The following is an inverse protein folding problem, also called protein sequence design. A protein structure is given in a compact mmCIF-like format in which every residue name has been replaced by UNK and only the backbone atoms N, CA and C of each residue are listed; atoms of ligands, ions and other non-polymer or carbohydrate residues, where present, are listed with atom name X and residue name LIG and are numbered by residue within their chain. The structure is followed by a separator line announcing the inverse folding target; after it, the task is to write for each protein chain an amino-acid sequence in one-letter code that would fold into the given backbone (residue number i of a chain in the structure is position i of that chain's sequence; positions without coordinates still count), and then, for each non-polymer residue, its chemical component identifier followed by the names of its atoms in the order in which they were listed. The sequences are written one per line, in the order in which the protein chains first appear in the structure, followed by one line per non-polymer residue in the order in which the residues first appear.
data_IF_961484261574
#
_entry.id   IF_961484261574
#
_cell.length_a   1.000
_cell.length_b   1.000
_cell.length_c   1.000
_cell.angle_alpha   90.00
_cell.angle_beta   90.00
_cell.angle_gamma   90.00
#
_symmetry.space_group_name_H-M   'P 1'
#
loop_
_entity.id
_entity.type
_entity.pdbx_description
1 polymer ?
#
# COMPACT_ATOMS: atom_id res chain seq x y z
N UNK A 1 4.59 -9.58 10.88
CA UNK A 1 3.70 -9.64 10.59
C UNK A 1 3.52 -8.10 9.58
N UNK A 2 3.19 -7.80 8.34
CA UNK A 2 3.35 -6.54 8.14
C UNK A 2 2.37 -5.52 9.20
N UNK A 3 2.77 -3.92 9.24
CA UNK A 3 2.15 -2.56 9.90
C UNK A 3 1.84 -1.95 8.35
N UNK A 4 0.32 -1.97 8.41
CA UNK A 4 -0.38 -1.66 7.09
C UNK A 4 -0.45 0.00 7.36
N UNK A 5 -0.85 0.29 8.63
CA UNK A 5 -0.25 1.71 8.95
C UNK A 5 1.33 2.23 8.63
N UNK A 6 1.72 2.01 8.67
CA UNK A 6 3.40 2.45 8.24
C UNK A 6 3.20 2.26 6.76
N UNK A 7 2.68 1.01 6.32
CA UNK A 7 3.08 0.72 5.14
C UNK A 7 1.87 2.23 4.13
N UNK A 8 0.95 2.13 4.70
CA UNK A 8 0.18 3.13 4.06
C UNK A 8 0.73 4.82 4.19
N UNK A 9 1.20 4.98 5.53
CA UNK A 9 2.37 6.65 5.82
C UNK A 9 3.34 6.47 4.49
N UNK A 10 4.03 5.61 4.16
CA UNK A 10 5.47 5.15 3.21
C UNK A 10 4.85 5.86 1.54
N UNK A 11 3.67 5.01 1.14
CA UNK A 11 3.00 4.98 0.31
C UNK A 11 2.81 6.75 -0.15
N UNK A 12 2.07 7.47 0.82
CA UNK A 12 1.52 9.01 0.29
C UNK A 12 2.71 9.97 0.78
N UNK A 13 3.63 9.36 1.46
CA UNK A 13 5.35 10.24 1.46
C UNK A 13 5.53 9.90 0.04
N UNK A 14 5.91 8.58 -0.58
CA UNK A 14 6.20 8.51 -1.59
C UNK A 14 5.44 9.49 -2.80
N UNK A 15 3.99 9.24 -2.94
CA UNK A 15 3.12 10.22 -4.00
C UNK A 15 3.35 11.88 -3.60
N UNK A 16 3.83 12.40 -2.25
CA UNK A 16 3.86 13.74 -2.07
C UNK A 16 5.68 13.78 -2.46
N UNK A 17 6.57 13.15 -2.23
CA UNK A 17 8.12 13.44 -2.94
C UNK A 17 7.76 13.23 -4.35
N UNK A 18 7.12 12.43 -5.16
CA UNK A 18 7.05 12.71 -6.88
C UNK A 18 6.02 13.38 -7.09
N UNK A 19 5.05 14.38 -6.17
CA UNK A 19 4.71 15.59 -6.37
C UNK A 19 5.44 16.64 -7.05
N UNK A 20 6.53 16.71 -5.78
CA UNK A 20 7.88 17.19 -5.31
C UNK A 20 8.00 17.48 -6.93
N UNK A 21 8.46 16.03 -7.24
CA UNK A 21 9.83 16.00 -7.73
C UNK A 21 9.47 15.96 -9.70
N UNK A 22 7.85 16.17 -10.10
CA UNK A 22 7.42 16.86 -11.43
C UNK A 22 7.66 18.51 -10.98
N UNK A 23 7.23 19.31 -9.84
CA UNK A 23 6.97 20.56 -9.90
C UNK A 23 8.55 20.92 -10.04
N UNK A 24 9.74 20.48 -9.81
CA UNK A 24 11.22 20.70 -9.48
C UNK A 24 12.08 20.07 -10.57
N UNK A 25 11.28 18.92 -11.26
CA UNK A 25 12.03 18.58 -12.08
C UNK A 25 13.12 17.10 -11.52
N UNK A 26 13.53 17.44 -9.87
CA UNK A 26 14.29 16.85 -9.15
C UNK A 26 13.90 15.42 -8.68
N UNK A 27 14.34 14.07 -9.09
CA UNK A 27 14.11 13.05 -8.56
C UNK A 27 14.37 11.77 -7.72
N UNK A 28 15.72 13.06 -7.22
CA UNK A 28 16.40 12.38 -6.03
C UNK A 28 16.06 11.98 -4.73
N UNK A 29 15.03 12.84 -4.58
CA UNK A 29 14.04 12.44 -2.97
C UNK A 29 13.27 10.69 -3.50
N UNK A 30 12.80 11.16 -4.43
CA UNK A 30 12.19 9.54 -4.77
C UNK A 30 12.81 8.20 -5.08
N UNK A 31 13.66 8.53 -5.61
CA UNK A 31 14.89 8.08 -5.81
C UNK A 31 15.12 6.79 -4.69
N UNK A 32 15.46 7.85 -3.54
CA UNK A 32 16.11 7.98 -1.95
C UNK A 32 15.01 7.17 -1.13
N UNK A 33 13.65 7.22 -1.31
CA UNK A 33 12.84 6.84 -0.63
C UNK A 33 12.75 5.65 0.21
N UNK A 34 11.79 5.03 0.84
CA UNK A 34 11.68 3.58 1.36
C UNK A 34 11.13 2.66 0.38
N UNK A 35 9.89 3.53 -0.43
CA UNK A 35 8.84 3.01 -1.53
C UNK A 35 10.11 2.39 -2.69
N UNK A 36 10.67 1.63 -2.69
CA UNK A 36 11.02 1.14 -4.48
C UNK A 36 10.32 1.00 -5.50
N UNK A 37 10.96 1.64 -6.37
CA UNK A 37 10.17 1.29 -7.92
C UNK A 37 9.35 0.45 -8.38
N UNK A 38 9.76 -0.52 -7.79
CA UNK A 38 9.37 -1.90 -8.30
C UNK A 38 8.85 -2.26 -7.09
N UNK A 39 7.26 -2.40 -7.44
CA UNK A 39 6.05 -2.87 -6.23
C UNK A 39 6.42 -4.25 -6.06
N UNK A 40 6.91 -5.06 -5.88
CA UNK A 40 7.68 -6.44 -5.89
C UNK A 40 8.74 -6.07 -4.28
N UNK A 41 9.25 -4.92 -4.54
CA UNK A 41 10.59 -4.77 -3.88
C UNK A 41 10.09 -3.74 -2.64
N UNK A 42 8.74 -3.09 -2.60
CA UNK A 42 8.34 -2.22 -1.20
C UNK A 42 8.17 -3.54 -0.70
N UNK A 43 7.76 -3.05 0.87
CA UNK A 43 7.62 -3.61 2.39
C UNK A 43 6.04 -4.78 1.98
N UNK A 44 5.05 -3.79 1.44
CA UNK A 44 3.62 -4.04 1.20
C UNK A 44 4.09 -5.03 0.12
N UNK A 45 4.72 -4.70 -1.19
CA UNK A 45 5.07 -5.98 -2.14
C UNK A 45 5.63 -7.25 -1.67
N UNK A 46 6.43 -7.55 -0.87
CA UNK A 46 7.56 -8.30 -0.54
C UNK A 46 6.76 -8.75 0.63
N UNK A 47 5.61 -8.10 1.21
CA UNK A 47 4.59 -9.48 2.13
C UNK A 47 3.31 -9.91 1.33
N UNK A 48 2.76 -9.34 0.54
CA UNK A 48 1.98 -9.48 -0.64
C UNK A 48 2.24 -11.16 -0.97
N UNK A 49 3.56 -10.90 -1.58
CA UNK A 49 4.04 -11.96 -2.43
C UNK A 49 4.28 -13.24 -1.47
N UNK A 50 4.77 -13.00 -0.67
CA UNK A 50 5.26 -13.95 0.57
C UNK A 50 4.45 -14.32 1.61
N UNK A 51 3.43 -13.59 1.81
CA UNK A 51 1.85 -14.13 2.64
C UNK A 51 0.80 -13.41 2.50
N UNK A 52 1.08 -12.38 1.94
CA UNK A 52 -0.63 -11.33 1.99
C UNK A 52 -1.56 -12.23 0.64
N UNK A 53 -1.26 -12.48 -0.26
CA UNK A 53 -1.99 -13.09 -1.67
C UNK A 53 -2.20 -14.70 -1.20
N UNK A 54 -1.56 -15.45 -0.40
CA UNK A 54 -1.84 -17.06 0.06
C UNK A 54 -2.53 -17.19 0.95
N UNK A 55 -2.50 -16.18 1.87
CA UNK A 55 -3.44 -17.08 3.48
C UNK A 55 -4.07 -15.84 3.33
N UNK A 56 -4.41 -14.71 2.59
CA UNK A 56 -6.03 -14.12 2.70
C UNK A 56 -6.57 -14.17 1.46
N UNK A 57 -5.99 -14.72 0.53
CA UNK A 57 -7.43 -14.78 -0.66
C UNK A 57 -8.19 -15.33 -0.73
N UNK A 58 -8.98 -15.56 0.69
CA UNK A 58 -10.59 -15.72 1.06
C UNK A 58 -11.13 -13.94 1.23
N UNK A 59 -10.44 -13.05 1.46
CA UNK A 59 -10.71 -11.85 1.44
C UNK A 59 -10.46 -11.16 -0.05
N UNK A 60 -11.86 -10.91 -0.63
CA UNK A 60 -11.78 -10.48 -2.25
C UNK A 60 -10.81 -8.94 -2.22
N UNK A 61 -10.82 -8.44 -1.71
CA UNK A 61 -10.25 -6.92 -1.19
C UNK A 61 -8.56 -7.32 -1.71
N UNK A 62 -8.11 -8.18 -1.59
CA UNK A 62 -6.32 -9.16 -1.10
C UNK A 62 -6.56 -8.92 -2.88
N UNK A 63 -7.28 -9.09 -3.60
CA UNK A 63 -6.53 -9.30 -5.24
C UNK A 63 -6.76 -8.01 -5.49
N UNK A 64 -7.81 -7.22 -5.37
CA UNK A 64 -8.02 -5.89 -5.81
C UNK A 64 -6.38 -4.64 -5.05
N UNK A 65 -5.97 -5.15 -3.99
CA UNK A 65 -4.85 -4.25 -3.66
C UNK A 65 -4.10 -4.64 -4.20
N UNK A 66 -3.66 -5.95 -4.61
CA UNK A 66 -2.34 -6.45 -5.21
C UNK A 66 -2.18 -6.02 -6.67
N UNK A 67 -3.28 -5.73 -7.37
CA UNK A 67 -3.68 -4.93 -8.87
C UNK A 67 -3.29 -3.56 -8.66
N UNK A 68 -4.00 -2.72 -7.49
CA UNK A 68 -3.88 -1.28 -7.55
C UNK A 68 -2.47 -1.25 -7.17
N UNK A 69 -2.37 -1.80 -6.08
CA UNK A 69 -0.52 -1.38 -5.88
C UNK A 69 0.44 -1.36 -6.90
N UNK A 70 0.55 -2.59 -7.79
CA UNK A 70 1.01 -2.67 -8.88
C UNK A 70 0.65 -1.54 -10.20
N UNK A 71 -0.02 -0.79 -10.27
CA UNK A 71 -0.70 -0.02 -10.54
C UNK A 71 -0.10 0.97 -10.48
N UNK A 72 0.11 1.46 -9.09
CA UNK A 72 0.61 2.35 -8.34
C UNK A 72 1.65 2.98 -8.92
N UNK A 73 2.82 1.84 -8.70
CA UNK A 73 4.23 1.94 -8.70
C UNK A 73 4.38 1.70 -10.45
N UNK A 74 3.64 1.09 -11.82
CA UNK A 74 3.96 1.16 -12.70
C UNK A 74 3.76 3.08 -12.95
N UNK A 75 2.57 3.29 -12.94
CA UNK A 75 2.64 4.97 -12.85
C UNK A 75 3.96 5.80 -12.53
N UNK A 76 4.00 5.23 -11.20
CA UNK A 76 5.58 6.13 -10.62
C UNK A 76 6.50 5.82 -11.52
N UNK A 77 6.95 4.62 -11.74
CA UNK A 77 7.69 4.50 -12.91
C UNK A 77 7.77 5.41 -13.87
N UNK A 78 6.05 5.60 -14.49
CA UNK A 78 6.16 6.01 -15.86
C UNK A 78 6.34 7.87 -15.89
N UNK A 79 6.09 8.13 -14.22
CA UNK A 79 6.04 10.05 -13.99
C UNK A 79 7.63 10.41 -13.55
N UNK A 80 8.56 8.58 -13.19
CA UNK A 80 9.83 8.96 -12.86
C UNK A 80 10.30 9.49 -14.48
N UNK A 81 10.31 8.66 -15.47
CA UNK A 81 11.25 8.64 -16.52
C UNK A 81 10.41 10.25 -17.54
N UNK A 82 9.29 10.24 -17.10
CA UNK A 82 8.32 12.24 -17.99
C UNK A 82 9.31 12.42 -17.13
N UNK A 83 9.75 13.32 -16.25
CA UNK A 83 10.14 13.95 -15.80
C UNK A 83 12.05 13.89 -15.81
N UNK A 84 12.60 12.41 -16.21
CA UNK A 84 13.94 12.74 -16.59
C UNK A 84 14.23 13.29 -17.90
N UNK A 85 13.33 12.95 -18.64
CA UNK A 85 13.40 12.98 -19.96
C UNK A 85 12.48 15.02 -20.12
N UNK A 86 12.69 15.64 -19.28
CA UNK A 86 11.53 16.83 -19.21
C UNK A 86 10.47 17.37 -19.64
N UNK A 87 9.42 15.90 -19.75
CA UNK A 87 8.41 16.33 -20.28
C UNK A 87 7.34 16.38 -19.38
N UNK A 88 7.26 17.74 -19.04
CA UNK A 88 6.52 18.08 -17.43
C UNK A 88 5.17 18.03 -17.73
N UNK A 89 4.15 18.11 -18.88
CA UNK A 89 3.07 17.70 -19.28
C UNK A 89 2.29 16.20 -19.47
N UNK A 90 3.58 15.32 -20.24
CA UNK A 90 3.10 13.95 -19.83
C UNK A 90 2.96 13.61 -17.99
N UNK A 91 4.48 13.82 -17.55
CA UNK A 91 4.27 13.65 -16.36
C UNK A 91 3.10 14.33 -15.43
N UNK A 92 2.63 15.65 -15.44
CA UNK A 92 1.20 15.74 -14.87
C UNK A 92 0.14 14.92 -14.94
N UNK A 93 0.06 14.33 -16.24
CA UNK A 93 -0.62 13.78 -16.80
C UNK A 93 -1.21 11.96 -16.51
N UNK A 94 0.49 11.40 -16.23
CA UNK A 94 0.57 10.16 -15.34
C UNK A 94 0.31 10.40 -13.70
N UNK A 95 0.98 11.30 -13.54
CA UNK A 95 0.69 11.91 -11.93
C UNK A 95 -1.00 11.54 -11.28
N UNK A 96 -1.58 12.15 -12.55
CA UNK A 96 -3.31 11.83 -12.06
C UNK A 96 -3.81 11.01 -12.06
N UNK A 97 -3.25 9.64 -12.76
CA UNK A 97 -3.36 8.27 -12.58
C UNK A 97 -3.10 7.93 -11.40
N UNK A 98 -1.84 8.26 -11.30
CA UNK A 98 -1.19 7.45 -9.53
C UNK A 98 -1.84 8.39 -8.89
N UNK A 99 -2.56 9.43 -8.58
CA UNK A 99 -2.96 9.87 -7.38
C UNK A 99 -4.46 8.87 -7.49
N UNK A 100 -4.97 8.51 -8.27
CA UNK A 100 -6.55 7.37 -8.10
C UNK A 100 -6.06 6.39 -7.83
N UNK A 101 -5.16 5.87 -8.05
CA UNK A 101 -4.63 4.27 -7.57
C UNK A 101 -4.13 4.75 -6.09
N UNK A 102 -3.69 5.60 -5.80
CA UNK A 102 -3.01 5.95 -4.47
C UNK A 102 -4.35 5.98 -3.66
N UNK A 103 -5.00 6.81 -4.12
CA UNK A 103 -6.38 6.62 -3.41
C UNK A 103 -7.23 5.51 -3.06
N UNK A 104 -7.44 4.69 -3.81
CA UNK A 104 -7.86 3.27 -4.01
C UNK A 104 -6.55 2.33 -3.55
N UNK A 105 -5.71 2.56 -3.31
CA UNK A 105 -4.77 1.64 -2.43
C UNK A 105 -4.68 1.97 -0.85
N UNK A 106 -4.62 2.98 -0.85
CA UNK A 106 -4.63 3.40 1.05
C UNK A 106 -6.29 3.08 1.55
N UNK A 107 -7.39 3.38 0.71
CA UNK A 107 -8.75 2.43 0.91
C UNK A 107 -8.36 0.90 1.54
N UNK A 108 -7.95 0.13 0.35
CA UNK A 108 -7.92 -1.19 0.35
C UNK A 108 -6.89 -1.75 1.88
N UNK A 109 -5.76 -0.80 1.62
CA UNK A 109 -5.02 -1.01 3.15
C UNK A 109 -5.49 -0.90 4.38
N UNK A 110 -6.39 0.42 4.47
CA UNK A 110 -7.06 0.25 5.65
C UNK A 110 -7.94 -0.92 6.17
N UNK A 111 -9.17 -0.94 4.31
CA UNK A 111 -10.24 -1.76 5.04
C UNK A 111 -9.08 -3.36 5.26
N UNK A 112 -8.31 -3.57 4.47
CA UNK A 112 -7.85 -4.91 4.69
C UNK A 112 -7.32 -4.64 6.22
N UNK A 113 -6.47 -4.04 6.71
CA UNK A 113 -6.01 -3.79 8.30
C UNK A 113 -7.37 -4.14 8.97
N UNK A 114 -8.62 -3.37 8.80
CA UNK A 114 -9.93 -3.56 10.09
C UNK A 114 -10.06 -5.11 9.50
N UNK A 115 -10.10 -6.17 8.68
CA UNK A 115 -10.06 -7.22 8.52
C UNK A 115 -8.96 -8.24 9.04
N UNK A 116 -8.23 -7.65 8.67
CA UNK A 116 -7.11 -8.75 9.62
C UNK A 116 -6.88 -8.63 11.28
N UNK A 117 -7.36 -7.56 11.90
CA UNK A 117 -7.57 -7.72 13.13
C UNK A 117 -8.75 -8.20 13.87
N UNK A 118 -9.76 -8.13 12.53
CA UNK A 118 -11.04 -8.54 12.98
C UNK A 118 -10.96 -10.01 13.08
N UNK A 119 -10.35 -10.83 12.06
CA UNK A 119 -10.29 -12.48 12.25
C UNK A 119 -9.20 -13.02 13.10
N UNK A 120 -8.10 -12.04 13.86
CA UNK A 120 -7.22 -12.56 14.67
C UNK A 120 -7.99 -12.00 15.80
N UNK A 121 -9.21 -11.63 16.09
CA UNK A 121 -9.50 -11.25 17.47
C UNK A 121 -10.05 -12.55 17.94
N UNK A 122 -11.23 -12.89 16.56
CA UNK A 122 -12.32 -14.30 16.50
C UNK A 122 -11.57 -14.92 16.84
N UNK A 123 -10.31 -15.42 16.40
CA UNK A 123 -9.77 -16.79 16.33
C UNK A 123 -8.75 -17.05 18.16
N UNK A 124 -8.47 -15.82 18.34
CA UNK A 124 -8.31 -15.80 19.60
C UNK A 124 -9.20 -15.91 20.82
N UNK A 125 -10.16 -15.25 20.28
CA UNK A 125 -11.89 -15.71 21.34
C UNK A 125 -12.00 -16.76 21.06
N UNK A 126 -12.04 -17.74 20.01
CA UNK A 126 -12.35 -19.66 19.64
C UNK A 126 -11.14 -20.35 20.73
N UNK A 127 -9.98 -19.77 20.94
CA UNK A 127 -8.94 -20.48 21.38
C UNK A 127 -9.09 -20.54 23.29
N UNK A 128 -9.96 -19.01 23.55
CA UNK A 128 -9.75 -19.23 24.82
C UNK A 128 -10.90 -18.64 25.05
N UNK A 129 -12.30 -19.78 25.46
CA UNK A 129 -13.36 -19.31 25.69
C UNK A 129 -13.36 -19.33 26.97
N UNK A 130 -12.65 -19.58 28.35
CA UNK A 130 -13.11 -19.54 29.80
C UNK A 130 -12.53 -18.00 29.80
N UNK A 131 -11.76 -17.07 28.77
CA UNK A 131 -11.64 -16.02 28.90
C UNK A 131 -13.24 -14.92 29.08
N UNK A 132 -14.12 -15.45 28.21
CA UNK A 132 -15.13 -14.43 28.06
C UNK A 132 -16.03 -14.91 29.34
N UNK A 133 -16.37 -16.40 29.45
CA UNK A 133 -17.13 -16.60 30.79
C UNK A 133 -16.65 -15.98 32.17
N UNK A 134 -15.65 -15.58 32.46
CA UNK A 134 -14.81 -14.98 33.30
C UNK A 134 -15.04 -13.52 33.33
N UNK A 135 -15.12 -12.75 32.14
CA UNK A 135 -16.27 -11.48 32.06
C UNK A 135 -17.43 -11.35 32.25
N UNK A 136 -18.18 -12.43 31.64
CA UNK A 136 -19.79 -11.99 32.10
C UNK A 136 -20.22 -12.71 33.29
N UNK A 137 -19.62 -13.66 34.08
CA UNK A 137 -20.17 -14.20 34.82
C UNK A 137 -19.12 -14.00 36.00
N UNK A 138 -18.30 -12.87 36.24
CA UNK A 138 -17.11 -12.53 37.14
C UNK A 138 -17.00 -10.62 37.29
#
# INVERSE_FOLDING_TARGET
MIDLSVARMLHLDYEFQLEKAIQTGKVSRVTSSKIHVSHHQCELGLWLDRFGLDRYQHFPEMASLYEHHKRFHSFADQAIRSIKKGDSADAGKVYSELKEESRELIYLMTLMEYRLLHEQNLTSLLKNPMRILRRVFG
#
